data_IF_114465062512
#
_entry.id   IF_114465062512
#
_cell.length_a   1.000
_cell.length_b   1.000
_cell.length_c   1.000
_cell.angle_alpha   90.00
_cell.angle_beta   90.00
_cell.angle_gamma   90.00
#
_symmetry.space_group_name_H-M   'P 1'
#
loop_
_entity.id
_entity.type
_entity.pdbx_description
1 polymer ?
#
# COMPACT_ATOMS: atom_id res chain seq x y z
N UNK A 1 -14.77 -12.54 18.69
CA UNK A 1 -13.72 -13.29 18.69
C UNK A 1 -13.03 -13.50 17.38
N UNK A 2 -12.56 -11.72 16.90
CA UNK A 2 -11.56 -10.73 18.11
C UNK A 2 -10.16 -11.41 18.14
N UNK A 3 -8.89 -10.64 17.15
CA UNK A 3 -7.83 -11.00 17.58
C UNK A 3 -7.11 -11.96 16.78
N UNK A 4 -6.61 -11.58 15.69
CA UNK A 4 -5.09 -11.81 14.98
C UNK A 4 -5.12 -11.46 13.55
N UNK A 5 -4.50 -10.47 13.32
CA UNK A 5 -2.87 -9.82 13.42
C UNK A 5 -2.67 -8.49 13.66
N UNK A 6 -2.73 -8.23 14.96
CA UNK A 6 -1.65 -7.39 15.36
C UNK A 6 -0.32 -7.81 14.50
N UNK A 7 1.01 -7.20 13.99
CA UNK A 7 1.81 -6.88 13.88
C UNK A 7 2.02 -7.87 12.30
N UNK A 8 1.74 -6.39 11.80
CA UNK A 8 3.19 -5.77 10.60
C UNK A 8 3.18 -4.59 11.12
N UNK A 9 3.33 -4.27 12.76
CA UNK A 9 4.00 -3.36 13.14
C UNK A 9 4.89 -3.45 14.14
N UNK A 10 5.98 -3.89 13.45
CA UNK A 10 7.48 -3.95 13.62
C UNK A 10 8.37 -3.54 13.02
N UNK A 11 8.26 -1.48 13.24
CA UNK A 11 9.75 -1.43 13.12
C UNK A 11 10.39 -1.07 12.10
N UNK A 12 10.31 -0.57 11.01
CA UNK A 12 11.80 0.18 10.55
C UNK A 12 12.07 1.33 10.37
N UNK A 13 12.23 1.82 11.59
CA UNK A 13 12.82 2.59 11.66
C UNK A 13 14.44 2.63 11.00
N UNK A 14 15.21 3.35 10.06
CA UNK A 14 16.29 3.14 9.49
C UNK A 14 16.97 2.01 8.62
N UNK A 15 17.68 2.76 7.54
CA UNK A 15 18.02 2.03 6.36
C UNK A 15 17.36 1.75 5.06
N UNK A 16 17.44 1.82 4.21
CA UNK A 16 18.68 2.20 3.09
C UNK A 16 18.17 3.20 1.84
N UNK A 17 18.85 4.03 2.01
CA UNK A 17 19.76 4.95 0.17
C UNK A 17 19.82 2.95 -0.11
N UNK A 18 19.06 2.49 -1.08
CA UNK A 18 19.98 1.65 -1.96
C UNK A 18 18.67 0.54 -2.62
N UNK A 19 17.42 0.46 -2.19
CA UNK A 19 16.71 -0.62 -3.20
C UNK A 19 16.72 0.18 -4.56
N UNK A 20 17.76 -0.04 -5.31
CA UNK A 20 17.67 -0.42 -7.04
C UNK A 20 16.14 -0.56 -7.32
N UNK A 21 15.71 0.30 -8.35
CA UNK A 21 14.26 -0.40 -8.89
C UNK A 21 14.51 -1.44 -9.61
N UNK A 22 14.68 -2.75 -9.16
CA UNK A 22 14.64 -4.16 -9.77
C UNK A 22 13.82 -3.87 -10.73
N UNK A 23 14.68 -4.19 -12.25
CA UNK A 23 14.11 -3.86 -13.27
C UNK A 23 13.65 -5.20 -13.73
N UNK A 24 13.63 -6.52 -12.76
CA UNK A 24 12.74 -7.13 -13.13
C UNK A 24 11.21 -7.71 -13.21
N UNK A 25 11.31 -7.22 -14.55
CA UNK A 25 9.82 -7.26 -15.21
C UNK A 25 8.94 -8.26 -15.39
N UNK A 26 8.66 -8.92 -13.96
CA UNK A 26 7.91 -10.01 -13.90
C UNK A 26 7.68 -10.46 -12.65
N UNK A 27 7.46 -9.82 -11.50
CA UNK A 27 7.64 -10.13 -10.50
C UNK A 27 6.06 -9.57 -9.74
N UNK A 28 5.36 -10.23 -8.84
CA UNK A 28 4.66 -9.34 -8.25
C UNK A 28 5.10 -8.79 -7.07
N UNK A 29 4.66 -7.02 -6.76
CA UNK A 29 5.63 -6.53 -5.68
C UNK A 29 5.23 -6.85 -4.84
N UNK A 30 3.72 -7.91 -4.77
CA UNK A 30 3.71 -8.00 -3.44
C UNK A 30 4.57 -9.45 -2.67
N UNK A 31 5.44 -10.10 -3.02
CA UNK A 31 5.95 -10.99 -2.44
C UNK A 31 7.24 -10.66 -2.03
N UNK A 32 7.52 -9.46 -2.37
CA UNK A 32 8.45 -8.60 -1.33
C UNK A 32 8.12 -7.97 0.06
N UNK A 33 6.49 -8.30 -0.12
CA UNK A 33 5.89 -7.69 1.01
C UNK A 33 5.40 -8.91 2.53
N UNK A 34 6.05 -8.75 3.25
CA UNK A 34 5.98 -9.84 4.55
C UNK A 34 4.93 -10.72 4.62
N UNK A 35 3.64 -9.22 4.87
CA UNK A 35 2.25 -9.42 5.22
C UNK A 35 1.88 -10.54 3.67
N UNK A 36 2.43 -10.34 2.63
CA UNK A 36 1.68 -10.93 1.82
C UNK A 36 0.78 -12.74 1.63
N UNK A 37 1.67 -13.51 1.97
CA UNK A 37 1.81 -15.28 2.26
C UNK A 37 0.47 -15.13 2.63
N UNK A 38 -0.31 -14.37 3.45
CA UNK A 38 -1.45 -14.79 5.02
C UNK A 38 -2.67 -14.20 4.13
N UNK A 39 -2.80 -13.55 2.98
CA UNK A 39 -3.92 -12.04 2.05
C UNK A 39 -4.44 -13.51 0.71
N UNK A 40 -6.05 -13.17 1.08
CA UNK A 40 -6.35 -14.01 -0.14
C UNK A 40 -6.38 -13.39 -1.25
N UNK A 41 -6.48 -14.07 -2.63
CA UNK A 41 -6.37 -13.76 -4.15
C UNK A 41 -7.06 -12.21 -4.20
N UNK A 42 -8.15 -11.81 -3.72
CA UNK A 42 -8.28 -10.70 -3.88
C UNK A 42 -7.65 -9.40 -2.89
N UNK A 43 -7.16 -9.86 -1.99
CA UNK A 43 -6.51 -8.70 -1.27
C UNK A 43 -5.11 -8.99 -1.65
N UNK A 44 -4.60 -9.91 -2.47
CA UNK A 44 -2.79 -9.91 -3.33
C UNK A 44 -3.15 -8.97 -3.86
N UNK A 45 -4.04 -9.25 -5.15
CA UNK A 45 -4.96 -8.06 -6.16
C UNK A 45 -4.86 -6.94 -5.81
N UNK A 46 -5.64 -6.29 -5.26
CA UNK A 46 -5.42 -4.76 -4.49
C UNK A 46 -3.98 -4.26 -3.67
N UNK A 47 -3.10 -5.24 -3.25
CA UNK A 47 -1.88 -5.16 -2.75
C UNK A 47 -1.28 -5.07 -3.95
N UNK A 48 -1.08 -5.41 -4.94
CA UNK A 48 -0.49 -5.49 -6.02
C UNK A 48 -0.67 -4.22 -7.03
N UNK A 49 -2.05 -3.50 -7.31
CA UNK A 49 -2.06 -2.20 -7.75
C UNK A 49 -2.08 -0.90 -6.81
N UNK A 50 -1.35 -1.58 -5.33
CA UNK A 50 -0.99 -0.27 -4.89
C UNK A 50 0.35 -0.29 -4.94
N UNK A 51 0.59 -0.90 -4.14
CA UNK A 51 2.19 -1.20 -4.44
C UNK A 51 2.92 -0.58 -5.81
N UNK A 52 2.30 -1.08 -7.46
CA UNK A 52 2.86 -0.25 -8.15
C UNK A 52 2.09 1.20 -8.23
N UNK A 53 1.03 1.42 -7.65
CA UNK A 53 0.56 3.21 -7.66
C UNK A 53 1.54 3.72 -6.75
N UNK A 54 2.53 3.17 -5.87
CA UNK A 54 3.38 3.76 -4.68
C UNK A 54 4.32 3.62 -5.53
N UNK A 55 4.61 2.97 -6.42
CA UNK A 55 6.00 3.09 -7.46
C UNK A 55 6.11 4.09 -8.45
N UNK A 56 5.05 4.33 -9.44
CA UNK A 56 4.67 5.13 -10.19
C UNK A 56 4.85 6.53 -9.40
N UNK A 57 4.46 6.75 -7.96
CA UNK A 57 4.43 7.77 -7.52
C UNK A 57 5.75 8.50 -6.79
N UNK A 58 6.32 7.36 -6.56
CA UNK A 58 7.77 7.66 -5.89
C UNK A 58 8.74 8.11 -7.14
N UNK A 59 8.83 7.75 -8.32
CA UNK A 59 8.93 8.07 -8.95
C UNK A 59 8.75 9.29 -9.80
N UNK A 60 7.80 8.75 -10.13
CA UNK A 60 7.22 10.67 -10.42
C UNK A 60 7.75 11.96 -9.51
N UNK A 61 7.84 11.63 -8.15
CA UNK A 61 7.71 12.95 -7.37
C UNK A 61 9.42 12.84 -6.64
N UNK A 62 10.21 12.06 -7.10
CA UNK A 62 11.87 11.04 -6.72
C UNK A 62 11.63 11.36 -5.10
N UNK A 63 11.14 10.34 -4.55
CA UNK A 63 10.96 10.35 -3.44
C UNK A 63 11.01 8.63 -3.10
N UNK A 64 11.57 8.98 -1.69
CA UNK A 64 11.61 7.46 -1.68
C UNK A 64 10.06 6.41 -0.99
N UNK A 65 9.40 5.07 -1.52
CA UNK A 65 8.38 5.02 -1.15
C UNK A 65 7.62 4.73 0.41
N UNK A 66 8.12 4.52 1.09
CA UNK A 66 7.90 5.45 2.30
C UNK A 66 7.63 6.70 2.57
N UNK A 67 7.74 7.52 1.92
CA UNK A 67 7.34 8.81 2.04
C UNK A 67 6.28 9.15 0.99
N UNK A 68 6.10 8.43 0.07
CA UNK A 68 4.77 8.21 -0.27
C UNK A 68 3.57 7.74 0.45
N UNK A 69 3.60 6.47 0.70
CA UNK A 69 2.55 5.40 1.33
C UNK A 69 3.88 4.50 2.24
N UNK A 70 3.27 4.52 3.09
CA UNK A 70 4.23 3.38 4.40
C UNK A 70 3.41 2.06 4.51
N UNK A 71 4.23 1.15 4.90
CA UNK A 71 3.55 -0.29 4.59
C UNK A 71 2.84 -0.59 5.23
N UNK A 72 2.22 0.16 7.11
CA UNK A 72 1.26 0.43 7.54
C UNK A 72 -0.10 0.70 6.79
N UNK A 73 -0.30 2.01 6.03
CA UNK A 73 -1.42 2.43 5.38
C UNK A 73 -2.13 1.65 4.48
N UNK A 74 -0.99 1.14 3.14
CA UNK A 74 -0.80 -0.37 2.29
C UNK A 74 -1.96 -1.17 3.03
N UNK A 75 -1.28 -1.77 4.03
CA UNK A 75 -2.24 -3.11 4.33
C UNK A 75 -3.31 -2.31 5.14
N UNK A 76 -3.68 -1.82 6.00
CA UNK A 76 -5.00 -1.09 6.49
C UNK A 76 -5.73 -0.60 5.22
N UNK A 77 -5.57 0.00 3.67
CA UNK A 77 -5.90 0.16 2.72
C UNK A 77 -6.22 -1.64 2.07
N UNK A 78 -5.76 -2.58 2.00
CA UNK A 78 -5.98 -3.46 1.67
C UNK A 78 -7.07 -4.82 2.10
N UNK A 79 -7.34 -4.11 3.57
CA UNK A 79 -7.47 -4.97 4.33
C UNK A 79 -9.60 -4.28 4.67
N UNK A 80 -8.93 -2.75 4.56
CA UNK A 80 -10.49 -1.98 4.25
C UNK A 80 -10.86 -2.21 2.90
N UNK A 81 -10.49 -2.18 1.88
CA UNK A 81 -10.60 -2.10 0.50
C UNK A 81 -11.33 -1.17 0.50
N UNK A 82 -11.16 0.66 0.95
CA UNK A 82 -12.24 1.54 0.53
C UNK A 82 -12.21 1.62 -0.98
N UNK A 83 -13.68 1.75 -0.98
CA UNK A 83 -13.94 2.29 -2.37
C UNK A 83 -14.74 3.47 -2.21
N UNK A 84 -14.65 4.50 -0.94
CA UNK A 84 -15.23 5.88 -1.16
C UNK A 84 -13.90 6.92 -0.33
N UNK A 85 -14.14 8.15 -0.30
CA UNK A 85 -13.44 8.48 -0.05
C UNK A 85 -13.62 8.86 1.89
N UNK A 86 -14.94 8.50 2.29
CA UNK A 86 -15.30 8.29 3.95
C UNK A 86 -14.24 7.65 4.48
N UNK A 87 -14.28 5.98 3.15
CA UNK A 87 -13.20 5.27 4.42
C UNK A 87 -11.80 5.24 3.90
N UNK A 88 -11.22 5.85 3.63
CA UNK A 88 -10.06 6.48 3.31
C UNK A 88 -9.94 7.57 4.97
N UNK A 89 -10.66 8.06 5.38
CA UNK A 89 -10.56 8.89 6.40
C UNK A 89 -10.45 8.13 7.77
N UNK A 90 -11.26 7.10 7.35
CA UNK A 90 -11.33 6.16 8.65
C UNK A 90 -9.58 5.35 8.72
N UNK A 91 -8.90 5.76 7.81
CA UNK A 91 -7.70 4.84 8.17
C UNK A 91 -6.39 5.37 8.97
N UNK A 92 -5.88 4.64 9.83
CA UNK A 92 -4.79 5.19 10.78
C UNK A 92 -3.56 5.78 9.39
N UNK A 93 -3.43 6.90 9.89
CA UNK A 93 -2.15 7.28 9.40
C UNK A 93 -1.83 7.90 7.65
N UNK A 94 -3.11 8.12 7.09
CA UNK A 94 -3.76 8.73 6.08
C UNK A 94 -4.60 10.02 6.05
N UNK A 95 -3.43 11.23 5.65
CA UNK A 95 -3.81 12.80 6.97
C UNK A 95 -4.64 13.12 5.29
N UNK A 96 -5.61 14.17 5.62
CA UNK A 96 -6.41 14.63 5.29
C UNK A 96 -5.92 15.45 3.32
N UNK A 97 -5.10 15.89 3.92
CA UNK A 97 -3.97 16.60 2.35
C UNK A 97 -3.66 15.22 1.57
N UNK A 98 -3.71 14.14 1.66
CA UNK A 98 -3.05 12.97 1.48
C UNK A 98 -4.23 12.54 0.41
N UNK A 99 -5.12 12.38 1.33
CA UNK A 99 -6.91 11.79 1.10
C UNK A 99 -7.19 12.72 -0.04
N UNK A 100 -6.96 13.77 -0.01
CA UNK A 100 -7.71 14.95 -0.93
C UNK A 100 -6.74 14.77 -2.13
N UNK A 101 -5.30 14.88 -2.24
CA UNK A 101 -4.78 14.57 -3.33
C UNK A 101 -4.83 13.49 -4.10
N UNK A 102 -4.75 12.77 -3.15
CA UNK A 102 -4.12 10.65 -3.71
C UNK A 102 -5.39 9.92 -3.59
N UNK A 103 -6.15 10.55 -2.96
CA UNK A 103 -7.72 9.50 -2.43
C UNK A 103 -8.59 8.88 -3.78
N UNK A 104 -8.51 9.77 -4.83
CA UNK A 104 -9.64 9.57 -5.85
C UNK A 104 -8.43 8.23 -6.27
N UNK A 105 -7.14 8.20 -6.43
CA UNK A 105 -6.03 7.68 -7.43
C UNK A 105 -5.95 6.16 -6.93
N UNK A 106 -6.09 6.20 -5.29
CA UNK A 106 -6.04 5.28 -4.65
C UNK A 106 -7.51 4.11 -4.33
N UNK A 107 -8.49 4.88 -4.08
CA UNK A 107 -10.30 4.05 -4.73
C UNK A 107 -9.86 3.71 -5.68
N UNK A 108 -9.64 4.15 -6.99
CA UNK A 108 -9.64 3.72 -8.61
C UNK A 108 -8.60 2.21 -8.65
N UNK A 109 -7.48 2.29 -7.99
CA UNK A 109 -6.57 1.03 -7.56
C UNK A 109 -7.05 0.21 -6.80
N UNK A 110 -8.19 0.02 -6.13
CA UNK A 110 -8.71 -0.87 -4.81
C UNK A 110 -9.63 -1.43 -6.13
N UNK A 111 -10.56 -0.47 -6.51
CA UNK A 111 -11.28 -0.96 -7.70
C UNK A 111 -10.83 -1.81 -8.95
N UNK A 112 -9.98 -1.73 -9.45
CA UNK A 112 -9.16 -2.31 -10.31
C UNK A 112 -8.63 -3.78 -10.07
N UNK A 113 -8.10 -3.50 -8.30
CA UNK A 113 -7.94 -4.89 -8.02
C UNK A 113 -9.10 -5.96 -7.18
N UNK A 114 -10.19 -5.62 -7.34
CA UNK A 114 -11.64 -5.93 -6.72
C UNK A 114 -12.44 -6.61 -8.29
N UNK A 115 -12.09 -5.96 -9.06
CA UNK A 115 -12.40 -6.59 -10.78
C UNK A 115 -12.37 -7.39 -10.80
#
# INVERSE_FOLDING_TARGET
MEKELLFCVEEECEQLSGVRPNSSRNRPFFLSFKCAARLDPRSLAVLEKILCFRDQVARHRDRPHFKVLGNKQIMEIVRIKPVSKADLTGIQGLSPKLIDHMGKSLIEKVREGLS
#
